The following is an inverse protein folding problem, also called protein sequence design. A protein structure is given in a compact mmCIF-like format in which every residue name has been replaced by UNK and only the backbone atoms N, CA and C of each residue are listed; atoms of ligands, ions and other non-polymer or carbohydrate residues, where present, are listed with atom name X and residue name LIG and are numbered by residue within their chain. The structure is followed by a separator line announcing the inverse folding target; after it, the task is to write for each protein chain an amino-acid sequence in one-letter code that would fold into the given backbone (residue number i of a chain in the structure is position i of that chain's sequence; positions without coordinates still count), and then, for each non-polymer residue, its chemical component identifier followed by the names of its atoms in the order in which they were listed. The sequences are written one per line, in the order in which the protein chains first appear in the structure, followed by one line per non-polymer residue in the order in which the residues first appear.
data_IF_676952377086
#
_entry.id   IF_676952377086
#
_cell.length_a   1.000
_cell.length_b   1.000
_cell.length_c   1.000
_cell.angle_alpha   90.00
_cell.angle_beta   90.00
_cell.angle_gamma   90.00
#
_symmetry.space_group_name_H-M   'P 1'
#
loop_
_entity.id
_entity.type
_entity.pdbx_description
1 polymer ?
#
# COMPACT_ATOMS: atom_id res chain seq x y z
N UNK A 1 -9.10 2.08 18.14
CA UNK A 1 -9.51 2.18 16.54
C UNK A 1 -10.16 3.23 16.34
N UNK A 2 -10.91 4.08 17.30
CA UNK A 2 -11.11 5.46 17.57
C UNK A 2 -9.74 6.33 17.09
N UNK A 3 -8.52 5.94 18.40
CA UNK A 3 -7.45 6.61 18.11
C UNK A 3 -6.61 6.84 17.52
N UNK A 4 -6.36 5.45 16.46
CA UNK A 4 -6.22 5.49 15.00
C UNK A 4 -6.82 6.09 13.81
N UNK A 5 -8.00 5.99 14.00
CA UNK A 5 -8.91 7.25 12.68
C UNK A 5 -8.13 8.62 13.07
N UNK A 6 -8.13 9.12 14.27
CA UNK A 6 -7.52 10.42 14.80
C UNK A 6 -6.19 10.64 14.32
N UNK A 7 -5.30 9.44 14.36
CA UNK A 7 -4.02 10.36 14.56
C UNK A 7 -4.03 10.10 12.19
N UNK A 8 -4.47 9.34 11.93
CA UNK A 8 -4.50 9.31 10.37
C UNK A 8 -5.09 11.22 10.08
N UNK A 9 -6.30 11.29 10.48
CA UNK A 9 -6.95 12.40 9.98
C UNK A 9 -6.12 13.71 10.54
N UNK A 10 -5.47 13.84 11.28
CA UNK A 10 -4.80 14.87 11.80
C UNK A 10 -3.72 15.60 11.17
N UNK A 11 -3.80 14.17 10.16
CA UNK A 11 -2.46 14.69 9.10
C UNK A 11 -2.96 14.97 7.31
N UNK A 12 -2.23 15.71 7.56
CA UNK A 12 -2.76 16.38 5.74
C UNK A 12 -2.53 15.87 4.77
N UNK A 13 -3.55 14.73 4.06
CA UNK A 13 -3.21 14.24 3.07
C UNK A 13 -3.92 14.35 1.97
N UNK A 14 -2.68 15.20 1.05
CA UNK A 14 -2.53 15.60 -0.15
C UNK A 14 -3.69 14.72 -1.04
N UNK A 15 -4.35 15.47 -2.00
CA UNK A 15 -4.85 14.77 -3.09
C UNK A 15 -6.36 14.26 -3.45
N UNK A 16 -5.94 13.08 -3.94
CA UNK A 16 -7.84 12.44 -4.10
C UNK A 16 -7.72 11.24 -3.52
N UNK A 17 -6.96 11.44 -1.85
CA UNK A 17 -7.24 10.14 -1.08
C UNK A 17 -8.42 10.19 -0.37
N UNK A 18 -8.85 8.90 0.03
CA UNK A 18 -10.01 8.92 0.75
C UNK A 18 -9.90 8.15 2.09
N UNK A 19 -10.35 7.71 3.05
CA UNK A 19 -9.97 7.19 4.35
C UNK A 19 -11.75 6.40 4.51
N UNK A 20 -11.71 5.04 4.22
CA UNK A 20 -12.52 4.63 4.28
C UNK A 20 -12.61 3.49 5.38
N UNK A 21 -13.71 3.81 6.71
CA UNK A 21 -13.70 3.06 7.51
C UNK A 21 -14.80 2.09 8.00
N UNK A 22 -14.09 0.67 6.99
CA UNK A 22 -15.72 -0.70 7.32
C UNK A 22 -15.94 -1.17 8.19
N UNK A 23 -15.08 -0.93 9.72
CA UNK A 23 -16.00 -1.34 10.99
C UNK A 23 -14.73 -2.34 11.41
N UNK A 24 -14.18 -3.16 10.26
CA UNK A 24 -13.15 -3.67 10.70
C UNK A 24 -11.69 -3.81 10.00
N UNK A 25 -11.49 -2.27 8.86
CA UNK A 25 -10.62 -2.27 8.42
C UNK A 25 -10.74 -0.76 8.61
N UNK A 26 -9.34 0.18 8.29
CA UNK A 26 -8.78 1.47 7.86
C UNK A 26 -8.48 1.16 6.79
N UNK A 27 -9.28 1.93 5.51
CA UNK A 27 -8.20 1.74 4.26
C UNK A 27 -8.59 3.03 3.99
N UNK A 28 -6.86 3.30 3.88
CA UNK A 28 -6.27 4.93 2.83
C UNK A 28 -6.57 4.51 0.99
N UNK A 29 -7.57 4.54 0.40
CA UNK A 29 -7.98 4.62 -1.05
C UNK A 29 -7.15 6.04 -1.92
N UNK A 30 -5.96 5.59 -2.34
CA UNK A 30 -5.31 6.61 -3.00
C UNK A 30 -4.69 6.24 -4.37
N UNK A 31 -6.01 5.07 -5.05
CA UNK A 31 -6.10 4.45 -5.99
C UNK A 31 -6.22 5.40 -7.74
N UNK A 32 -6.26 6.64 -7.28
CA UNK A 32 -6.33 7.85 -8.59
C UNK A 32 -4.87 7.73 -9.32
N UNK A 33 -4.15 7.92 -8.70
CA UNK A 33 -1.97 7.78 -10.04
C UNK A 33 -1.28 7.44 -8.61
N UNK A 34 -0.41 6.99 -9.34
CA UNK A 34 1.32 6.94 -8.10
C UNK A 34 2.44 7.52 -8.96
N UNK A 35 3.23 8.34 -8.48
CA UNK A 35 4.31 8.09 -8.46
C UNK A 35 5.40 8.77 -7.29
N UNK A 36 6.97 8.17 -7.52
CA UNK A 36 7.31 8.32 -6.29
C UNK A 36 7.33 9.14 -5.26
N UNK A 37 7.25 10.63 -5.27
CA UNK A 37 7.22 11.57 -4.18
C UNK A 37 5.44 11.12 -3.70
N UNK A 38 4.44 10.50 -4.60
CA UNK A 38 3.35 10.61 -3.92
C UNK A 38 2.56 9.10 -2.82
N UNK A 39 3.82 8.23 -3.53
CA UNK A 39 3.93 7.08 -2.45
C UNK A 39 4.68 6.90 -1.21
N UNK A 40 5.74 7.66 -1.60
CA UNK A 40 6.05 8.01 -0.34
C UNK A 40 6.11 8.74 0.71
N UNK A 41 4.87 9.62 0.24
CA UNK A 41 4.17 10.33 1.32
C UNK A 41 2.96 9.33 2.24
N UNK A 42 2.22 8.85 1.20
CA UNK A 42 1.75 8.28 1.00
C UNK A 42 1.70 6.91 2.15
N UNK A 43 3.16 6.68 1.94
CA UNK A 43 3.48 5.75 3.63
C UNK A 43 3.80 6.61 4.29
N UNK A 44 4.24 7.24 4.34
CA UNK A 44 4.79 8.05 5.91
C UNK A 44 3.37 8.17 6.27
N UNK A 45 2.34 8.13 5.76
CA UNK A 45 0.96 8.49 6.48
C UNK A 45 0.48 7.23 7.51
N UNK A 46 0.64 6.24 6.31
CA UNK A 46 0.35 4.84 6.68
C UNK A 46 1.20 4.50 7.88
N UNK A 47 2.41 4.81 7.93
CA UNK A 47 3.29 4.62 9.44
C UNK A 47 3.13 4.88 10.22
N UNK A 48 2.06 6.27 10.43
CA UNK A 48 1.33 6.63 11.71
C UNK A 48 0.61 6.11 12.50
N UNK A 49 -0.09 5.10 11.58
CA UNK A 49 -1.35 4.38 12.26
C UNK A 49 -0.59 3.31 13.62
N UNK A 50 -1.63 3.54 14.27
CA UNK A 50 -0.99 2.55 15.55
C UNK A 50 -1.43 0.97 15.53
N UNK A 51 -2.02 0.40 14.64
CA UNK A 51 -2.25 -0.62 14.53
C UNK A 51 -1.64 -1.65 13.30
N UNK A 52 -1.72 -2.38 13.18
CA UNK A 52 -1.03 -3.53 12.03
C UNK A 52 -1.02 -2.64 10.92
N UNK A 53 0.26 -2.37 9.95
CA UNK A 53 -0.29 -1.54 8.54
C UNK A 53 -0.01 -2.68 7.20
N UNK A 54 -0.57 -1.95 6.30
CA UNK A 54 -0.25 -3.17 5.16
C UNK A 54 -0.79 -1.85 4.18
N UNK A 55 0.85 -1.90 3.17
CA UNK A 55 0.91 -1.39 2.30
C UNK A 55 0.49 -2.31 0.97
N UNK A 56 -0.24 -1.81 0.07
CA UNK A 56 -0.97 -2.58 -1.29
C UNK A 56 -0.42 -1.49 -2.41
N UNK A 57 0.88 -1.51 -3.00
CA UNK A 57 1.64 -1.00 -3.67
C UNK A 57 1.45 -1.54 -4.98
N UNK A 58 1.21 -0.84 -6.19
CA UNK A 58 1.15 -1.11 -7.65
C UNK A 58 2.28 -0.51 -8.33
N UNK A 59 2.44 -0.89 -9.65
CA UNK A 59 3.22 -0.23 -10.86
C UNK A 59 2.83 1.34 -10.75
N UNK A 60 4.39 2.22 -10.96
CA UNK A 60 4.18 3.14 -11.03
C UNK A 60 4.82 3.80 -12.78
N UNK A 61 3.91 4.16 -13.30
CA UNK A 61 3.76 4.60 -15.06
C UNK A 61 4.52 5.69 -15.16
N UNK A 62 5.00 5.60 -16.65
CA UNK A 62 5.77 6.59 -16.59
C UNK A 62 6.62 7.57 -16.40
N UNK A 63 7.60 6.71 -15.81
CA UNK A 63 8.74 7.21 -14.97
C UNK A 63 9.62 7.52 -15.91
N UNK A 64 10.16 6.53 -16.81
CA UNK A 64 11.29 6.84 -17.80
C UNK A 64 12.16 5.86 -17.41
N UNK A 65 13.53 6.13 -18.04
CA UNK A 65 14.53 5.14 -17.73
C UNK A 65 14.81 4.41 -16.38
N UNK A 66 14.64 5.71 -15.72
CA UNK A 66 14.57 5.00 -14.06
C UNK A 66 13.22 4.55 -13.20
N UNK A 67 12.38 4.08 -13.88
CA UNK A 67 11.77 3.30 -13.53
C UNK A 67 12.06 2.34 -12.55
N UNK A 68 12.70 1.65 -12.57
CA UNK A 68 13.20 0.12 -11.95
C UNK A 68 14.20 0.83 -10.56
N UNK A 69 14.99 1.75 -10.73
CA UNK A 69 15.44 2.45 -9.76
C UNK A 69 14.39 2.99 -8.73
N UNK A 70 13.34 3.57 -9.30
CA UNK A 70 12.09 4.31 -8.58
C UNK A 70 11.10 3.14 -7.28
N UNK A 71 10.98 2.39 -8.79
CA UNK A 71 10.41 1.04 -7.57
C UNK A 71 11.03 0.59 -6.46
N UNK A 72 12.21 0.15 -6.90
CA UNK A 72 13.41 -0.42 -5.67
C UNK A 72 13.07 0.66 -4.73
N UNK A 73 13.51 2.11 -4.61
CA UNK A 73 13.80 2.63 -3.47
C UNK A 73 12.20 3.32 -3.31
N UNK A 74 11.35 3.20 -3.60
CA UNK A 74 9.81 2.85 -3.03
C UNK A 74 9.50 1.79 -2.03
N UNK A 75 9.86 0.53 -2.47
CA UNK A 75 10.19 -0.70 -1.81
C UNK A 75 10.85 -0.75 -0.70
N UNK A 76 12.38 -0.07 -0.64
CA UNK A 76 12.79 -0.09 0.42
C UNK A 76 12.62 1.06 1.50
N UNK A 77 11.91 2.22 1.14
CA UNK A 77 11.44 2.97 2.41
C UNK A 77 10.58 2.23 2.55
N UNK A 78 9.08 1.93 2.30
CA UNK A 78 8.05 1.33 2.87
C UNK A 78 8.96 0.18 3.87
N UNK A 79 9.79 -0.53 3.63
CA UNK A 79 10.78 -1.23 5.05
C UNK A 79 10.99 -0.47 5.94
N UNK A 80 11.97 0.41 5.51
CA UNK A 80 13.00 1.27 6.38
C UNK A 80 11.78 2.19 7.28
N UNK A 81 10.72 2.35 7.02
CA UNK A 81 9.47 3.33 7.70
C UNK A 81 9.00 1.99 8.89
N UNK A 82 8.98 1.12 8.86
CA UNK A 82 8.36 -0.46 9.70
C UNK A 82 7.28 -0.45 9.28
N UNK A 83 6.43 -0.50 7.73
CA UNK A 83 5.41 -0.85 7.31
C UNK A 83 5.72 -2.28 7.92
N UNK A 84 4.36 -2.90 8.28
CA UNK A 84 4.27 -4.24 8.56
C UNK A 84 4.34 -5.24 7.86
N UNK A 85 3.41 -5.28 6.59
CA UNK A 85 3.10 -5.94 5.49
C UNK A 85 2.84 -5.60 4.40
N UNK A 86 4.38 -5.38 3.55
CA UNK A 86 4.42 -4.92 2.22
C UNK A 86 4.06 -5.37 1.36
N UNK A 87 2.94 -5.70 0.16
CA UNK A 87 2.91 -6.09 -0.96
C UNK A 87 2.75 -5.22 -2.27
N UNK A 88 3.59 -6.16 -3.09
CA UNK A 88 4.13 -5.31 -4.38
C UNK A 88 3.45 -5.99 -5.49
N UNK A 89 2.55 -5.28 -6.48
CA UNK A 89 1.68 -5.78 -7.51
C UNK A 89 2.52 -5.38 -8.58
N UNK A 90 2.41 -6.55 -9.68
CA UNK A 90 2.87 -5.93 -10.69
C UNK A 90 4.27 -6.36 -11.37
N UNK A 91 4.54 -5.97 -12.94
CA UNK A 91 5.95 -6.34 -13.26
C UNK A 91 7.15 -5.29 -12.83
N UNK A 92 6.69 -4.32 -12.78
CA UNK A 92 7.79 -3.13 -12.28
C UNK A 92 8.03 -2.74 -10.75
N UNK A 93 6.88 -3.44 -10.43
CA UNK A 93 6.69 -3.29 -8.40
C UNK A 93 7.28 -4.80 -8.19
N UNK A 94 8.07 -5.72 -8.70
CA UNK A 94 9.33 -6.68 -8.42
C UNK A 94 10.59 -6.04 -8.20
N UNK A 95 10.73 -5.07 -8.57
CA UNK A 95 11.94 -4.04 -8.16
C UNK A 95 11.56 -3.58 -6.67
N UNK A 96 10.51 -3.31 -6.35
CA UNK A 96 9.83 -2.68 -5.16
C UNK A 96 9.53 -3.26 -4.30
N UNK A 97 9.25 -4.95 -4.56
CA UNK A 97 9.88 -5.99 -3.73
C UNK A 97 10.95 -6.25 -3.40
N UNK A 98 12.00 -6.60 -4.55
CA UNK A 98 13.30 -6.69 -4.36
C UNK A 98 14.17 -5.33 -3.43
N UNK A 99 13.78 -4.15 -2.96
CA UNK A 99 14.09 -2.95 -2.46
C UNK A 99 13.51 -3.02 -0.78
N UNK A 100 12.22 -3.64 -0.66
CA UNK A 100 11.62 -3.39 0.65
C UNK A 100 12.44 -5.06 0.74
N UNK A 101 12.57 -5.81 0.38
CA UNK A 101 13.44 -6.99 0.88
C UNK A 101 15.22 -7.02 1.28
N UNK A 102 15.12 -6.08 0.71
CA UNK A 102 17.11 -5.69 1.02
C UNK A 102 16.51 -4.85 2.46
N UNK A 103 15.73 -4.14 2.39
CA UNK A 103 15.86 -2.91 3.82
C UNK A 103 14.74 -3.20 5.47
N UNK A 104 13.93 -4.91 4.94
CA UNK A 104 13.18 -5.33 5.90
C UNK A 104 13.69 -5.50 7.41
N UNK A 105 13.30 -5.32 7.92
CA UNK A 105 14.23 -5.68 9.29
C UNK A 105 13.10 -6.69 10.26
N UNK A 106 11.84 -6.12 10.18
CA UNK A 106 10.51 -7.12 10.18
C UNK A 106 9.35 -7.22 9.73
N UNK A 107 9.39 -6.47 8.58
CA UNK A 107 7.90 -6.37 7.24
C UNK A 107 8.07 -7.81 6.70
N UNK A 108 6.90 -8.25 6.42
CA UNK A 108 6.52 -9.16 5.96
C UNK A 108 5.92 -8.75 4.06
N UNK A 109 7.50 -8.92 3.98
CA UNK A 109 7.02 -9.01 1.77
C UNK A 109 6.95 -9.34 1.09
N UNK A 110 5.59 -9.13 0.39
CA UNK A 110 4.97 -10.06 -0.77
C UNK A 110 5.33 -9.65 -1.83
N UNK A 111 4.97 -10.43 -2.66
CA UNK A 111 4.98 -10.43 -4.68
C UNK A 111 3.99 -11.19 -5.10
N UNK A 112 3.08 -10.21 -5.87
CA UNK A 112 2.33 -10.98 -6.71
C UNK A 112 2.36 -10.07 -8.37
N UNK A 113 2.60 -10.95 -9.25
CA UNK A 113 2.67 -10.36 -10.70
C UNK A 113 1.04 -10.02 -11.09
N UNK A 114 0.45 -10.47 -10.75
CA UNK A 114 -1.11 -9.50 -11.10
C UNK A 114 -1.60 -9.63 -9.78
N UNK A 115 -3.05 -8.52 -10.10
CA UNK A 115 -3.43 -7.87 -9.23
C UNK A 115 -4.86 -9.43 -8.96
N UNK A 116 -5.02 -10.22 -9.77
CA UNK A 116 -5.85 -11.29 -9.76
C UNK A 116 -5.46 -12.05 -8.07
N UNK A 117 -3.73 -12.39 -8.96
CA UNK A 117 -2.96 -13.32 -7.90
C UNK A 117 -3.21 -12.49 -6.49
N UNK A 118 -2.94 -11.11 -6.06
CA UNK A 118 -2.99 -10.74 -5.03
C UNK A 118 -4.22 -10.93 -4.41
N UNK A 119 -5.61 -10.71 -4.97
CA UNK A 119 -6.98 -11.16 -4.66
C UNK A 119 -7.32 -12.30 -4.60
N UNK A 120 -6.68 -13.60 -5.33
CA UNK A 120 -6.74 -14.85 -4.61
C UNK A 120 -5.98 -15.21 -3.51
N UNK A 121 -5.58 -14.20 -2.71
CA UNK A 121 -4.70 -14.25 -1.40
C UNK A 121 -4.96 -13.66 -0.29
N UNK A 122 -5.88 -12.59 -0.63
CA UNK A 122 -6.09 -11.54 0.01
C UNK A 122 -6.49 -11.66 1.36
N UNK A 123 -7.04 -12.71 1.79
CA UNK A 123 -7.80 -13.38 2.87
C UNK A 123 -6.58 -13.68 3.82
N UNK A 124 -5.51 -14.66 3.09
CA UNK A 124 -3.75 -14.67 3.76
C UNK A 124 -3.16 -13.38 4.65
N UNK A 125 -3.63 -12.64 3.70
CA UNK A 125 -2.66 -11.37 4.26
C UNK A 125 -3.43 -9.98 5.02
N UNK A 126 -4.64 -9.42 4.88
CA UNK A 126 -5.33 -8.72 5.37
C UNK A 126 -5.97 -9.64 6.25
N UNK A 127 -5.97 -8.81 7.93
CA UNK A 127 -6.49 -9.14 9.25
C UNK A 127 -7.12 -8.00 9.79
N UNK A 128 -8.28 -8.26 10.64
CA UNK A 128 -9.09 -7.52 11.07
C UNK A 128 -8.03 -6.41 12.14
N UNK A 129 -8.78 -5.43 12.11
CA UNK A 129 -8.25 -3.87 12.08
C UNK A 129 -6.79 -3.78 11.60
N UNK A 130 -6.37 -4.06 10.54
CA UNK A 130 -5.48 -3.79 9.55
C UNK A 130 -5.90 -2.12 9.36
N UNK A 131 -4.89 -1.51 8.99
CA UNK A 131 -4.93 -0.06 8.33
C UNK A 131 -3.89 -0.43 6.82
N UNK A 132 -4.61 -0.57 5.98
CA UNK A 132 -4.31 -0.34 4.35
C UNK A 132 -4.47 1.07 3.59
N UNK A 133 -2.73 0.89 3.08
CA UNK A 133 -3.09 1.80 2.11
C UNK A 133 -3.17 0.58 0.62
N UNK A 134 -3.94 1.91 -0.46
CA UNK A 134 -3.95 0.90 -2.05
C UNK A 134 -3.85 2.07 -2.54
N UNK A 135 -2.34 2.05 -3.41
CA UNK A 135 -1.88 2.77 -4.42
C UNK A 135 -0.92 2.33 -5.60
N UNK A 136 -1.78 2.91 -6.46
CA UNK A 136 -1.41 2.74 -8.28
C UNK A 136 -1.51 3.06 -8.83
N UNK A 137 -0.49 3.31 -10.30
CA UNK A 137 -1.36 4.09 -11.42
C UNK A 137 -2.28 4.04 -11.56
N UNK A 138 -2.98 4.42 -12.63
CA UNK A 138 -4.78 4.81 -12.67
C UNK A 138 -5.39 3.15 -13.54
N UNK A 139 -3.87 3.17 -14.41
CA UNK A 139 -4.14 2.07 -14.85
C UNK A 139 -4.01 0.62 -15.02
N UNK A 140 -3.50 0.61 -13.24
CA UNK A 140 -3.71 -1.00 -12.78
C UNK A 140 -5.05 -1.27 -12.19
N UNK A 141 -5.94 -0.51 -12.14
CA UNK A 141 -7.46 -0.77 -11.81
C UNK A 141 -7.78 -1.27 -10.14
N UNK A 142 -7.09 -0.33 -9.46
CA UNK A 142 -7.06 -0.75 -7.89
C UNK A 142 -8.17 -0.52 -7.33
N UNK A 143 -8.68 0.15 -8.01
CA UNK A 143 -10.73 0.19 -7.05
C UNK A 143 -11.14 -1.32 -6.86
N UNK A 144 -10.71 -1.86 -8.02
CA UNK A 144 -11.48 -3.21 -7.70
C UNK A 144 -10.77 -3.70 -6.02
N UNK A 145 -9.62 -3.46 -5.50
CA UNK A 145 -9.12 -4.24 -4.89
C UNK A 145 -9.83 -3.87 -3.51
N UNK A 146 -10.07 -1.93 -3.54
CA UNK A 146 -10.87 -1.17 -2.64
C UNK A 146 -12.40 -1.94 -2.12
N UNK A 147 -13.05 -2.57 -3.66
CA UNK A 147 -14.25 -3.17 -3.40
C UNK A 147 -14.41 -3.99 -2.80
N UNK A 148 -12.98 -5.03 -3.08
CA UNK A 148 -12.98 -6.60 -2.59
C UNK A 148 -12.84 -6.09 -0.78
N UNK A 149 -11.87 -5.77 -0.58
CA UNK A 149 -11.62 -4.75 1.07
C UNK A 149 -13.06 -4.37 1.77
N UNK A 150 -13.38 -3.24 1.04
CA UNK A 150 -15.09 -2.91 1.62
C UNK A 150 -15.17 -4.10 1.92
N UNK A 151 -16.00 -5.03 0.94
CA UNK A 151 -16.81 -6.46 1.59
C UNK A 151 -16.16 -7.34 1.81
N UNK A 152 -15.22 -7.62 2.78
CA UNK A 152 -14.61 -8.04 3.67
C UNK A 152 -15.20 -8.69 5.06
N UNK A 153 -15.59 -9.97 5.42
CA UNK A 153 -16.06 -9.60 6.83
C UNK A 153 -14.97 -10.58 7.29
N UNK A 154 -14.81 -10.92 8.89
CA UNK A 154 -13.78 -11.12 9.77
C UNK A 154 -14.62 -11.91 11.26
#
# INVERSE_FOLDING_TARGET
RRQRQMCIRDRTIAGRTNLIDTGSLLIIDDCYNANPVSMKSSLDVLSTATGRTVAVMGDMYELGDKENELHYNTGAHAAEIGIDVICCIGELSHHAYEGAKACAKSSAVLYFKTKQDFLGKIRNVVKKDDTILVKASHGMEFPEIIDVLRQMKF
#
